data_IF_677715733099
#
_entry.id   IF_677715733099
#
_cell.length_a   1.000
_cell.length_b   1.000
_cell.length_c   1.000
_cell.angle_alpha   90.00
_cell.angle_beta   90.00
_cell.angle_gamma   90.00
#
_symmetry.space_group_name_H-M   'P 1'
#
loop_
_entity.id
_entity.type
_entity.pdbx_description
1 polymer ?
#
# COMPACT_ATOMS: atom_id res chain seq x y z
N UNK A 1 -23.58 15.18 -29.97
CA UNK A 1 -22.54 16.29 -29.86
C UNK A 1 -21.91 15.83 -28.73
N UNK A 2 -20.38 15.99 -28.74
CA UNK A 2 -19.37 16.15 -27.32
C UNK A 2 -19.08 17.75 -26.83
N UNK A 3 -19.45 18.25 -25.88
CA UNK A 3 -19.74 19.33 -25.49
C UNK A 3 -18.03 19.81 -25.43
N UNK A 4 -17.41 20.86 -26.02
CA UNK A 4 -16.34 21.34 -25.91
C UNK A 4 -15.49 21.35 -24.70
N UNK A 5 -13.84 20.90 -24.63
CA UNK A 5 -13.29 21.40 -23.93
C UNK A 5 -12.88 22.44 -23.26
N UNK A 6 -12.43 22.63 -22.38
CA UNK A 6 -12.31 24.42 -21.79
C UNK A 6 -11.14 24.11 -22.24
N UNK A 7 -10.29 25.54 -22.69
CA UNK A 7 -8.43 25.47 -22.59
C UNK A 7 -7.58 24.82 -21.42
N UNK A 8 -8.44 24.59 -20.05
CA UNK A 8 -7.82 24.02 -19.31
C UNK A 8 -7.83 22.50 -18.89
N UNK A 9 -8.93 22.17 -19.53
CA UNK A 9 -9.27 21.14 -19.44
C UNK A 9 -8.46 19.69 -20.58
N UNK A 10 -8.27 20.77 -21.94
CA UNK A 10 -7.63 20.06 -22.63
C UNK A 10 -6.21 20.22 -22.21
N UNK A 11 -5.16 20.96 -21.90
CA UNK A 11 -4.15 21.23 -20.87
C UNK A 11 -4.08 19.89 -20.52
N UNK A 12 -5.01 19.50 -18.90
CA UNK A 12 -5.06 18.13 -18.27
C UNK A 12 -5.20 17.28 -19.01
N UNK A 13 -5.74 16.75 -20.16
CA UNK A 13 -6.07 15.80 -20.98
C UNK A 13 -4.88 15.45 -21.94
N UNK A 14 -4.55 16.70 -22.11
CA UNK A 14 -2.53 16.47 -23.07
C UNK A 14 -1.82 15.86 -22.08
N UNK A 15 -1.88 16.51 -20.75
CA UNK A 15 -0.82 16.61 -19.94
C UNK A 15 -0.65 14.85 -19.44
N UNK A 16 -2.48 13.94 -19.44
CA UNK A 16 -2.65 13.35 -19.37
C UNK A 16 -2.34 11.80 -20.35
N UNK A 17 -2.44 12.25 -21.43
CA UNK A 17 -2.02 11.71 -22.43
C UNK A 17 -0.52 11.45 -22.70
N UNK A 18 -0.11 12.24 -22.70
CA UNK A 18 1.56 12.39 -22.67
C UNK A 18 2.02 11.37 -21.54
N UNK A 19 1.83 11.47 -20.17
CA UNK A 19 2.19 10.39 -19.65
C UNK A 19 1.92 9.06 -19.45
N UNK A 20 1.12 8.75 -20.64
CA UNK A 20 0.58 7.39 -20.41
C UNK A 20 1.27 7.28 -21.69
N UNK A 21 1.78 8.33 -22.46
CA UNK A 21 2.57 7.38 -23.43
C UNK A 21 4.05 7.35 -23.72
N UNK A 22 4.38 8.11 -22.43
CA UNK A 22 5.99 7.97 -22.09
C UNK A 22 6.46 7.55 -21.27
N UNK A 23 5.23 7.31 -20.14
CA UNK A 23 5.79 6.19 -18.90
C UNK A 23 4.90 5.17 -18.50
N UNK A 24 3.93 5.00 -19.96
CA UNK A 24 3.35 3.77 -19.81
C UNK A 24 2.30 3.84 -18.74
N UNK A 25 1.52 4.70 -17.84
CA UNK A 25 1.23 5.29 -16.95
C UNK A 25 0.30 6.17 -16.55
N UNK A 26 -0.99 6.43 -16.24
CA UNK A 26 -1.82 7.84 -16.10
C UNK A 26 -0.93 8.55 -14.77
N UNK A 27 -0.87 10.05 -14.61
CA UNK A 27 0.03 10.36 -13.38
C UNK A 27 -1.13 10.70 -12.22
N UNK A 28 -0.99 10.72 -11.15
CA UNK A 28 -1.37 10.84 -9.87
C UNK A 28 -3.12 12.44 -9.89
N UNK A 29 -3.81 12.21 -9.10
CA UNK A 29 -4.14 13.39 -8.79
C UNK A 29 -3.15 14.75 -8.29
N UNK A 30 -2.20 13.97 -7.44
CA UNK A 30 -1.43 15.29 -6.95
C UNK A 30 -0.48 15.85 -8.14
N UNK A 31 0.13 14.80 -8.90
CA UNK A 31 0.93 15.41 -9.99
C UNK A 31 0.56 16.42 -11.01
N UNK A 32 -0.79 16.00 -11.16
CA UNK A 32 -1.68 16.96 -12.37
C UNK A 32 -1.91 18.12 -11.24
N UNK A 33 -2.29 18.10 -10.00
CA UNK A 33 -2.13 19.46 -9.04
C UNK A 33 -1.02 19.91 -8.96
N UNK A 34 0.03 19.22 -9.24
CA UNK A 34 1.60 19.99 -9.22
C UNK A 34 2.26 20.72 -10.45
N UNK A 35 1.63 19.91 -11.38
CA UNK A 35 2.05 20.39 -12.85
C UNK A 35 1.08 21.59 -13.09
N UNK A 36 -0.28 21.76 -12.94
CA UNK A 36 -1.16 22.84 -13.08
C UNK A 36 -1.57 24.02 -11.84
N UNK A 37 -0.37 24.04 -10.92
CA UNK A 37 -0.55 24.75 -9.86
C UNK A 37 -1.69 24.43 -9.16
N UNK A 38 -2.40 23.49 -9.01
CA UNK A 38 -3.91 23.18 -8.50
C UNK A 38 -3.76 22.68 -6.61
N UNK A 39 -3.90 23.94 -5.75
CA UNK A 39 -3.19 23.27 -4.70
C UNK A 39 -4.79 22.57 -3.59
N UNK A 40 -5.75 22.45 -4.73
CA UNK A 40 -6.70 21.40 -3.65
C UNK A 40 -6.91 20.52 -4.70
N UNK A 41 -6.72 18.83 -4.35
CA UNK A 41 -7.36 17.53 -4.86
C UNK A 41 -8.45 17.37 -5.26
N UNK A 42 -9.21 18.25 -5.00
CA UNK A 42 -10.80 18.54 -5.33
C UNK A 42 -10.78 19.42 -6.38
N UNK A 43 -10.15 20.31 -6.27
CA UNK A 43 -10.19 21.08 -7.90
C UNK A 43 -9.12 20.20 -9.00
N UNK A 44 -8.68 19.54 -8.87
CA UNK A 44 -8.21 18.74 -9.75
C UNK A 44 -9.36 17.33 -10.23
N UNK A 45 -9.58 16.81 -9.24
CA UNK A 45 -11.47 15.90 -9.16
C UNK A 45 -11.87 16.33 -9.70
N UNK A 46 -12.37 17.53 -9.98
CA UNK A 46 -13.34 18.69 -11.08
C UNK A 46 -13.15 18.67 -12.30
N UNK A 47 -12.15 18.65 -12.65
CA UNK A 47 -11.31 18.74 -13.88
C UNK A 47 -11.93 17.03 -14.84
N UNK A 48 -11.10 16.31 -13.96
CA UNK A 48 -11.20 15.49 -14.10
C UNK A 48 -12.43 14.42 -14.49
N UNK A 49 -13.32 14.46 -13.51
CA UNK A 49 -14.76 14.69 -13.48
C UNK A 49 -15.46 15.28 -14.67
N UNK A 50 -15.50 16.41 -14.99
CA UNK A 50 -16.05 17.34 -16.14
C UNK A 50 -15.37 16.37 -17.38
N UNK A 51 -13.89 15.62 -17.42
CA UNK A 51 -13.60 14.91 -18.44
C UNK A 51 -14.19 13.61 -18.80
N UNK A 52 -14.39 12.94 -18.17
CA UNK A 52 -15.25 11.73 -17.72
C UNK A 52 -17.05 12.08 -18.28
N UNK A 53 -17.60 12.85 -17.66
CA UNK A 53 -18.80 13.39 -17.70
C UNK A 53 -18.71 13.87 -19.47
N UNK A 54 -17.80 14.28 -19.84
CA UNK A 54 -17.61 14.35 -21.77
C UNK A 54 -17.35 13.45 -22.67
N UNK A 55 -16.88 12.36 -21.66
CA UNK A 55 -16.32 11.10 -22.27
C UNK A 55 -14.72 11.11 -22.73
N UNK A 56 -13.74 11.98 -22.04
CA UNK A 56 -12.48 11.96 -22.95
C UNK A 56 -11.70 10.89 -21.68
N UNK A 57 -12.55 10.62 -20.80
CA UNK A 57 -11.82 9.85 -19.62
C UNK A 57 -12.82 8.75 -19.21
N UNK A 58 -11.72 7.29 -18.97
CA UNK A 58 -13.02 6.22 -17.85
C UNK A 58 -12.09 6.18 -16.80
N UNK A 59 -12.58 6.28 -15.54
CA UNK A 59 -12.17 5.73 -14.06
C UNK A 59 -12.07 4.21 -14.19
N UNK A 60 -11.52 3.71 -13.79
CA UNK A 60 -11.59 2.20 -13.59
C UNK A 60 -11.93 2.09 -11.77
N UNK A 61 -12.64 1.61 -11.72
CA UNK A 61 -13.36 1.01 -9.89
C UNK A 61 -11.39 0.56 -8.90
N UNK A 62 -11.38 1.47 -8.05
CA UNK A 62 -10.37 0.86 -7.33
C UNK A 62 -8.71 0.93 -7.76
N UNK A 63 -8.47 1.98 -8.24
CA UNK A 63 -7.04 2.25 -8.12
C UNK A 63 -6.82 3.78 -8.54
N UNK A 64 -5.58 3.89 -8.01
CA UNK A 64 -5.41 5.49 -7.82
C UNK A 64 -4.74 5.88 -9.10
N UNK A 65 -4.52 4.53 -9.97
CA UNK A 65 -4.02 5.37 -11.38
C UNK A 65 -5.14 4.64 -12.30
N UNK A 66 -6.13 4.31 -12.11
CA UNK A 66 -7.05 3.75 -13.16
C UNK A 66 -7.84 4.67 -14.44
N UNK A 67 -7.07 5.43 -14.80
CA UNK A 67 -7.36 6.59 -15.66
C UNK A 67 -6.66 5.86 -17.54
N UNK A 68 -8.43 5.82 -17.98
CA UNK A 68 -8.29 5.77 -19.50
C UNK A 68 -8.63 6.24 -20.32
N UNK A 69 -7.82 7.50 -20.96
CA UNK A 69 -8.09 8.23 -22.29
C UNK A 69 -9.03 7.59 -23.39
N UNK A 70 -10.15 8.10 -24.06
CA UNK A 70 -11.16 7.80 -24.74
C UNK A 70 -10.59 8.38 -26.03
N UNK A 71 -10.31 8.00 -27.36
CA UNK A 71 -9.86 9.33 -28.26
C UNK A 71 -11.48 9.45 -29.12
N UNK A 72 -11.12 10.88 -29.32
CA UNK A 72 -12.68 11.21 -29.83
C UNK A 72 -13.43 11.62 -29.33
N UNK A 73 -13.94 10.93 -27.95
CA UNK A 73 -14.66 10.96 -27.05
C UNK A 73 -15.82 9.87 -27.14
N UNK A 74 -17.26 10.42 -26.85
CA UNK A 74 -18.11 9.19 -26.47
C UNK A 74 -18.06 8.25 -27.91
N UNK A 75 -17.72 6.90 -27.91
CA UNK A 75 -17.73 6.07 -29.09
C UNK A 75 -15.93 5.68 -29.69
N UNK A 76 -14.99 6.64 -29.26
CA UNK A 76 -13.72 6.25 -29.44
C UNK A 76 -13.40 4.83 -28.71
N UNK A 77 -11.94 4.34 -29.04
CA UNK A 77 -11.61 3.19 -28.48
C UNK A 77 -10.20 3.32 -27.20
N UNK A 78 -10.19 2.62 -26.06
CA UNK A 78 -9.61 3.43 -25.21
C UNK A 78 -7.86 3.45 -25.96
N UNK A 79 -7.52 4.18 -25.58
CA UNK A 79 -5.64 4.58 -25.95
C UNK A 79 -4.64 3.47 -25.29
N UNK A 80 -4.48 2.41 -25.62
CA UNK A 80 -3.31 1.50 -25.45
C UNK A 80 -2.36 1.68 -25.57
N UNK A 81 -1.38 1.49 -24.47
CA UNK A 81 0.39 2.16 -24.81
C UNK A 81 0.25 1.03 -26.30
N UNK A 82 1.18 1.34 -27.35
CA UNK A 82 1.69 0.91 -28.42
C UNK A 82 2.72 0.76 -28.20
N UNK A 83 2.62 -0.33 -27.06
CA UNK A 83 4.24 -1.17 -26.65
C UNK A 83 3.81 -2.20 -27.06
N UNK A 84 4.31 -2.66 -28.31
CA UNK A 84 4.58 -4.19 -28.88
C UNK A 84 5.50 -4.58 -28.14
N UNK A 85 5.08 -5.45 -27.50
CA UNK A 85 6.15 -6.35 -26.53
C UNK A 85 6.50 -7.89 -27.31
N UNK A 86 7.45 -7.64 -27.60
CA UNK A 86 8.07 -8.91 -28.74
C UNK A 86 7.78 -10.33 -27.75
N UNK A 87 7.41 -11.35 -28.35
CA UNK A 87 7.54 -12.62 -28.06
C UNK A 87 8.66 -12.70 -28.09
N UNK A 88 9.90 -13.54 -26.88
CA UNK A 88 10.87 -13.79 -27.14
C UNK A 88 11.75 -13.71 -27.09
N UNK A 89 12.68 -12.78 -25.84
CA UNK A 89 13.57 -12.59 -25.58
C UNK A 89 13.67 -12.06 -24.24
N UNK A 90 14.11 -12.93 -22.80
CA UNK A 90 14.13 -12.26 -21.73
C UNK A 90 15.55 -11.27 -21.66
N UNK A 91 15.45 -10.14 -22.69
CA UNK A 91 16.58 -8.85 -22.71
C UNK A 91 16.21 -8.65 -21.28
N UNK A 92 17.58 -8.38 -20.27
CA UNK A 92 17.30 -7.79 -19.42
C UNK A 92 16.90 -6.30 -19.19
N UNK A 93 16.15 -6.55 -18.53
CA UNK A 93 15.12 -4.72 -18.40
C UNK A 93 16.21 -3.97 -18.30
N UNK A 94 16.19 -2.91 -18.94
CA UNK A 94 16.85 -1.48 -18.06
C UNK A 94 16.93 -0.83 -17.18
N UNK A 95 17.52 -0.91 -16.23
CA UNK A 95 17.25 -0.45 -14.87
C UNK A 95 17.23 1.29 -14.48
N UNK A 96 15.92 1.45 -15.54
CA UNK A 96 15.31 2.57 -15.07
C UNK A 96 14.02 2.62 -14.04
N UNK A 97 14.77 2.88 -12.86
CA UNK A 97 14.06 2.85 -11.11
C UNK A 97 13.32 1.63 -10.76
N UNK A 98 14.24 0.62 -10.40
CA UNK A 98 14.32 0.08 -9.84
C UNK A 98 13.93 0.73 -8.29
N UNK A 99 12.02 0.95 -7.58
CA UNK A 99 12.07 1.45 -6.81
C UNK A 99 12.59 0.22 -5.35
N UNK A 100 13.52 -0.39 -5.39
CA UNK A 100 14.55 -1.06 -4.32
C UNK A 100 14.24 -0.12 -2.73
N UNK A 101 13.22 -0.38 -1.81
CA UNK A 101 13.03 -0.15 -0.63
C UNK A 101 14.41 -0.94 0.02
N UNK A 102 14.70 0.05 0.89
CA UNK A 102 15.46 -0.79 2.21
C UNK A 102 14.80 -0.31 3.45
N UNK A 103 14.07 -1.66 3.75
CA UNK A 103 12.54 -1.93 4.97
C UNK A 103 13.88 -2.48 5.88
N UNK A 104 14.04 -1.49 7.02
CA UNK A 104 14.70 -1.66 8.19
C UNK A 104 13.79 -3.05 8.93
N UNK A 105 14.57 -3.68 9.41
CA UNK A 105 14.53 -5.19 10.67
C UNK A 105 14.62 -4.67 11.42
N UNK A 106 13.64 -4.70 12.57
CA UNK A 106 13.67 -4.00 13.80
C UNK A 106 13.72 -5.67 14.87
N UNK A 107 14.69 -5.60 15.37
CA UNK A 107 14.95 -6.45 16.74
C UNK A 107 13.81 -6.91 17.88
N UNK A 108 13.54 -5.87 18.38
CA UNK A 108 12.66 -6.00 19.55
C UNK A 108 11.85 -4.53 19.55
N UNK A 109 10.81 -4.66 19.96
CA UNK A 109 9.58 -3.66 20.13
C UNK A 109 9.37 -3.55 21.61
N UNK A 110 9.72 -2.29 22.23
CA UNK A 110 9.59 -1.99 23.69
C UNK A 110 8.62 -0.76 23.73
N UNK A 111 7.73 -0.90 24.59
CA UNK A 111 7.48 0.33 25.22
C UNK A 111 7.65 1.66 25.42
N UNK A 112 7.28 2.81 25.38
CA UNK A 112 7.65 4.11 25.37
C UNK A 112 9.33 4.40 24.52
N UNK A 113 9.93 3.30 23.90
CA UNK A 113 11.02 3.92 22.52
C UNK A 113 10.24 3.94 21.32
N UNK A 114 11.32 4.79 20.75
CA UNK A 114 10.56 5.13 19.20
C UNK A 114 10.99 3.54 18.32
N UNK A 115 10.10 3.14 17.44
CA UNK A 115 10.19 1.62 17.03
C UNK A 115 11.27 1.59 16.32
N UNK A 116 11.51 2.39 15.11
CA UNK A 116 12.13 2.77 14.04
C UNK A 116 13.81 3.65 14.59
N UNK A 117 14.21 3.41 16.50
CA UNK A 117 15.35 4.29 16.79
C UNK A 117 16.17 3.41 16.58
N UNK A 118 17.74 3.99 15.93
CA UNK A 118 18.70 3.41 15.00
C UNK A 118 18.63 1.81 16.23
N UNK A 119 18.87 2.16 17.28
CA UNK A 119 19.60 1.34 18.91
C UNK A 119 18.34 -0.16 18.43
N UNK A 120 17.18 -0.41 17.20
CA UNK A 120 16.15 -1.24 17.70
C UNK A 120 16.45 -2.27 16.27
N UNK A 121 17.09 -1.17 15.26
CA UNK A 121 17.13 -2.07 14.05
C UNK A 121 18.64 -2.95 14.12
N UNK A 122 18.03 -4.05 13.54
CA UNK A 122 19.02 -5.42 13.73
C UNK A 122 19.63 -5.39 11.82
N UNK A 123 18.97 -5.09 10.76
CA UNK A 123 18.78 -5.76 9.60
C UNK A 123 18.36 -4.63 8.93
N UNK A 124 18.50 -4.75 7.38
CA UNK A 124 18.07 -4.19 6.39
C UNK A 124 17.33 -5.36 5.18
N UNK A 125 16.47 -5.34 4.41
CA UNK A 125 15.61 -6.16 3.70
C UNK A 125 15.78 -5.02 2.55
N UNK A 126 16.03 -5.42 1.24
CA UNK A 126 15.97 -4.73 0.24
C UNK A 126 14.63 -5.53 -0.56
N UNK A 127 14.15 -4.54 -0.89
CA UNK A 127 12.42 -5.46 -1.55
C UNK A 127 12.13 -4.27 -2.75
N UNK A 128 11.36 -4.97 -3.67
CA UNK A 128 11.06 -4.03 -4.73
C UNK A 128 9.55 -3.50 -4.18
N UNK A 129 9.84 -2.31 -4.48
CA UNK A 129 8.91 -1.24 -3.78
C UNK A 129 7.09 -1.73 -4.54
N UNK A 130 7.12 -2.13 -6.04
CA UNK A 130 6.25 -3.12 -5.85
C UNK A 130 5.19 -3.79 -5.38
N UNK A 131 6.18 -4.65 -4.36
CA UNK A 131 5.64 -5.36 -3.32
C UNK A 131 4.99 -5.08 -1.83
N UNK A 132 5.56 -3.38 -2.14
CA UNK A 132 4.83 -2.73 -1.12
C UNK A 132 3.90 -2.11 -1.29
N UNK A 133 3.95 -1.67 -2.43
CA UNK A 133 2.62 -0.79 -2.71
C UNK A 133 2.77 0.98 -2.30
N UNK A 134 1.71 1.84 -1.76
CA UNK A 134 1.50 2.73 -1.73
C UNK A 134 2.42 2.84 -0.17
N UNK A 135 2.64 1.96 0.61
CA UNK A 135 3.11 1.66 1.89
C UNK A 135 4.43 2.31 2.36
N UNK A 136 5.26 1.70 0.84
CA UNK A 136 6.57 1.56 0.99
C UNK A 136 7.35 2.40 1.66
N UNK A 137 7.25 3.78 2.73
CA UNK A 137 7.88 4.60 3.11
C UNK A 137 7.40 4.66 4.15
N UNK A 138 6.46 3.89 4.93
CA UNK A 138 6.42 3.73 6.52
C UNK A 138 6.12 2.31 6.64
N UNK A 139 7.14 1.58 6.17
CA UNK A 139 7.31 -0.01 6.43
C UNK A 139 8.44 -0.25 7.39
N UNK A 140 8.94 -1.48 7.96
CA UNK A 140 9.51 -2.25 8.54
C UNK A 140 8.96 -3.49 8.66
N UNK A 141 10.24 -4.41 9.83
CA UNK A 141 10.64 -5.83 9.18
C UNK A 141 9.99 -6.42 10.94
N UNK A 142 9.56 -7.01 10.99
CA UNK A 142 9.89 -7.93 12.21
C UNK A 142 9.75 -9.73 11.90
N UNK A 143 10.82 -10.18 12.53
CA UNK A 143 11.28 -11.40 12.66
C UNK A 143 10.36 -12.23 13.52
N UNK A 144 9.39 -13.08 13.56
CA UNK A 144 8.83 -14.13 14.07
C UNK A 144 9.22 -14.82 14.64
N UNK A 145 8.55 -14.93 16.35
CA UNK A 145 9.18 -16.75 17.03
C UNK A 145 7.61 -16.51 17.29
N UNK A 146 7.43 -17.91 17.15
CA UNK A 146 6.42 -18.41 17.55
C UNK A 146 5.56 -19.02 16.51
N UNK A 147 4.83 -20.00 16.66
CA UNK A 147 3.37 -20.41 15.86
C UNK A 147 1.74 -20.57 15.94
N UNK A 148 1.65 -19.22 16.32
CA UNK A 148 0.39 -18.64 16.98
C UNK A 148 -0.13 -18.05 15.70
N UNK A 149 0.11 -17.95 14.12
CA UNK A 149 -0.32 -17.50 13.51
C UNK A 149 -0.08 -18.25 12.18
N UNK A 150 0.31 -19.56 12.35
CA UNK A 150 0.63 -20.70 11.46
C UNK A 150 -0.67 -21.25 10.25
N UNK A 151 -1.69 -20.69 10.98
CA UNK A 151 -3.11 -20.57 9.74
C UNK A 151 -3.18 -19.63 8.95
N UNK A 152 -2.50 -18.64 8.90
CA UNK A 152 -2.11 -17.71 7.90
C UNK A 152 -1.28 -17.56 7.40
N UNK A 153 -0.80 -18.97 7.47
CA UNK A 153 0.66 -18.67 6.74
C UNK A 153 1.72 -17.96 7.27
N UNK A 154 1.60 -17.72 8.59
CA UNK A 154 2.77 -17.08 9.38
C UNK A 154 3.77 -17.98 9.69
N UNK A 155 4.69 -18.17 9.78
CA UNK A 155 6.01 -19.37 10.38
C UNK A 155 6.48 -18.97 11.15
N UNK A 156 7.11 -19.42 12.68
CA UNK A 156 8.92 -19.42 13.16
C UNK A 156 9.49 -19.14 12.38
N UNK A 157 10.59 -18.27 12.51
CA UNK A 157 11.51 -17.36 12.00
C UNK A 157 11.03 -16.29 10.51
N UNK A 158 9.83 -16.47 10.14
CA UNK A 158 9.45 -15.57 9.08
C UNK A 158 9.80 -14.28 9.22
N UNK A 159 10.21 -13.34 8.20
CA UNK A 159 10.25 -11.70 8.01
C UNK A 159 8.62 -11.56 8.09
N UNK A 160 8.27 -10.82 8.71
CA UNK A 160 6.36 -9.88 8.53
C UNK A 160 6.95 -8.41 8.11
N UNK A 161 6.23 -7.97 7.11
CA UNK A 161 5.98 -6.34 6.51
C UNK A 161 5.09 -6.15 7.20
N UNK A 162 5.09 -4.97 7.90
CA UNK A 162 4.51 -3.89 8.82
C UNK A 162 4.21 -2.39 8.23
N UNK A 163 3.11 -2.20 8.11
CA UNK A 163 3.41 -0.55 7.85
C UNK A 163 2.66 -0.20 9.15
N UNK A 164 3.18 0.59 9.67
CA UNK A 164 3.23 1.54 10.78
C UNK A 164 1.51 2.38 10.56
N UNK A 165 0.56 1.84 11.51
CA UNK A 165 -0.56 2.11 11.21
C UNK A 165 -0.99 1.71 12.90
N UNK A 166 -2.05 3.12 13.54
CA UNK A 166 -2.60 2.85 14.81
C UNK A 166 -3.49 2.42 14.90
N UNK A 167 -4.56 2.37 13.82
CA UNK A 167 -5.80 1.76 13.25
C UNK A 167 -5.75 0.41 12.90
N UNK A 168 -6.99 -0.37 13.38
CA UNK A 168 -6.99 -1.78 12.08
C UNK A 168 -8.30 -1.73 12.17
N UNK A 169 -9.03 -2.23 11.34
CA UNK A 169 -10.41 -3.04 10.89
C UNK A 169 -10.40 -4.15 11.35
N UNK A 170 -11.64 -4.94 12.07
CA UNK A 170 -12.14 -6.33 12.60
C UNK A 170 -11.16 -7.24 11.17
N UNK A 171 -11.14 -8.24 12.06
CA UNK A 171 -10.19 -9.79 10.75
C UNK A 171 -8.69 -9.17 10.61
N UNK A 172 -8.45 -7.95 10.77
CA UNK A 172 -6.59 -7.49 10.10
C UNK A 172 -5.68 -7.98 10.97
N UNK A 173 -4.63 -8.47 10.33
CA UNK A 173 -3.52 -9.18 10.99
C UNK A 173 -2.83 -7.94 11.71
N UNK A 174 -2.77 -7.81 12.72
CA UNK A 174 -1.90 -6.84 13.22
C UNK A 174 -0.44 -7.26 14.50
N UNK A 175 0.19 -6.53 14.29
CA UNK A 175 1.38 -6.10 15.60
C UNK A 175 0.99 -4.84 16.12
N UNK A 176 0.76 -6.28 17.52
CA UNK A 176 -0.11 -5.31 18.75
C UNK A 176 1.09 -5.22 20.13
N UNK A 177 1.13 -4.01 20.54
CA UNK A 177 2.40 -4.22 21.82
C UNK A 177 1.15 -3.77 22.83
N UNK A 178 1.14 -5.38 23.60
CA UNK A 178 0.47 -5.61 25.24
C UNK A 178 1.62 -5.68 26.10
N UNK A 179 1.41 -4.19 27.32
CA UNK A 179 2.19 -4.41 27.83
C UNK A 179 3.68 -4.18 27.45
N UNK A 180 4.42 -4.77 27.47
CA UNK A 180 6.19 -4.92 27.05
C UNK A 180 6.36 -6.06 25.72
N UNK A 181 5.32 -6.42 25.30
CA UNK A 181 5.12 -7.78 24.47
C UNK A 181 4.86 -7.37 23.32
N UNK A 182 5.27 -7.96 22.14
CA UNK A 182 5.19 -7.52 21.12
C UNK A 182 4.36 -8.44 20.21
N UNK A 183 2.98 -9.22 19.63
CA UNK A 183 2.55 -10.08 19.75
C UNK A 183 1.96 -9.82 18.19
N UNK A 184 1.67 -10.61 17.29
CA UNK A 184 1.11 -10.86 15.80
C UNK A 184 -0.30 -11.47 16.10
N UNK A 185 -1.70 -10.90 15.47
CA UNK A 185 -2.62 -11.38 16.19
C UNK A 185 -3.40 -10.88 14.84
N UNK A 186 -5.16 -11.56 14.77
CA UNK A 186 -6.01 -10.89 13.93
C UNK A 186 -6.68 -10.17 15.02
N UNK A 187 -6.98 -8.80 14.47
CA UNK A 187 -7.89 -7.97 15.53
C UNK A 187 -9.57 -8.00 15.60
N UNK A 188 -9.47 -8.26 16.46
CA UNK A 188 -11.54 -8.38 17.07
C UNK A 188 -11.85 -7.18 17.77
N UNK A 189 -12.41 -6.30 17.68
CA UNK A 189 -12.74 -5.07 18.53
C UNK A 189 -14.25 -5.08 19.25
N UNK A 190 -14.78 -5.79 20.66
CA UNK A 190 -15.47 -6.48 20.76
C UNK A 190 -16.80 -5.84 21.99
N UNK A 191 -16.85 -4.82 21.77
CA UNK A 191 -17.49 -3.52 22.88
C UNK A 191 -16.41 -3.00 24.08
N UNK A 192 -16.55 -4.04 24.71
CA UNK A 192 -15.65 -3.45 26.27
C UNK A 192 -14.42 -4.10 26.40
N UNK A 193 -14.11 -5.21 25.35
CA UNK A 193 -12.49 -5.22 25.08
C UNK A 193 -12.15 -5.42 23.57
N UNK A 194 -10.72 -6.05 23.28
CA UNK A 194 -10.40 -6.55 22.31
C UNK A 194 -10.29 -7.92 22.52
N UNK A 195 -10.36 -8.66 21.38
CA UNK A 195 -9.79 -10.19 21.13
C UNK A 195 -8.43 -10.14 20.09
N UNK A 196 -7.46 -10.44 20.59
CA UNK A 196 -6.40 -10.51 19.78
C UNK A 196 -6.62 -12.13 19.28
N UNK A 197 -6.95 -12.90 17.96
CA UNK A 197 -7.36 -13.85 18.05
C UNK A 197 -6.32 -14.66 17.12
N UNK A 198 -5.09 -15.83 17.83
CA UNK A 198 -4.45 -16.50 17.12
C UNK A 198 -5.26 -17.28 16.02
N UNK A 199 -4.64 -17.63 14.80
CA UNK A 199 -4.75 -18.57 14.10
C UNK A 199 -3.76 -19.91 13.86
N UNK A 200 -3.98 -20.31 15.57
CA UNK A 200 -3.23 -21.77 15.46
C UNK A 200 -4.30 -22.32 16.61
N UNK A 201 -5.35 -23.37 16.37
CA UNK A 201 -6.01 -23.92 17.16
C UNK A 201 -5.83 -24.58 19.11
N UNK A 202 -4.13 -24.27 19.10
CA UNK A 202 -3.23 -24.59 20.06
C UNK A 202 -2.94 -23.70 21.11
N UNK A 203 -3.86 -22.49 20.43
CA UNK A 203 -3.41 -21.02 21.27
C UNK A 203 -4.75 -20.17 21.96
N UNK A 204 -4.47 -19.94 22.77
CA UNK A 204 -6.01 -19.31 23.52
C UNK A 204 -5.94 -18.23 22.65
N UNK A 205 -6.86 -17.17 22.21
CA UNK A 205 -7.16 -15.42 22.09
C UNK A 205 -6.70 -14.84 23.20
N UNK A 206 -5.79 -13.87 22.85
CA UNK A 206 -5.80 -12.65 24.71
C UNK A 206 -6.82 -11.82 24.37
N UNK A 207 -7.00 -11.52 25.41
CA UNK A 207 -8.32 -10.34 25.37
C UNK A 207 -7.64 -9.94 26.10
N UNK A 208 -8.14 -8.17 25.98
CA UNK A 208 -7.53 -7.14 26.57
C UNK A 208 -9.01 -6.27 27.03
N UNK A 209 -9.59 -6.22 28.12
CA UNK A 209 -10.60 -5.13 28.46
C UNK A 209 -10.15 -3.69 29.00
N UNK A 210 -11.30 -2.76 28.63
CA UNK A 210 -11.03 -1.51 28.52
C UNK A 210 -10.56 -1.06 30.36
N UNK A 211 -11.26 -1.96 31.25
CA UNK A 211 -11.44 -1.78 33.19
C UNK A 211 -9.86 -2.49 33.26
N UNK A 212 -8.95 -3.10 32.30
CA UNK A 212 -7.84 -3.84 33.50
C UNK A 212 -6.47 -3.15 33.46
N UNK A 213 -6.33 -1.36 32.35
CA UNK A 213 -5.66 -0.66 32.93
C UNK A 213 -4.29 -1.11 31.31
N UNK A 214 -4.38 -2.05 31.31
CA UNK A 214 -3.36 -3.18 30.71
C UNK A 214 -2.90 -1.79 29.31
N UNK A 215 -2.04 -1.62 29.13
CA UNK A 215 -1.78 -0.83 27.73
C UNK A 215 -1.34 -1.60 26.80
N UNK A 216 -1.71 -1.39 25.95
CA UNK A 216 -1.77 -1.61 24.60
C UNK A 216 -2.14 -1.13 23.69
N UNK A 217 -1.33 -1.27 22.54
CA UNK A 217 -0.93 -0.07 21.36
C UNK A 217 -0.99 -1.27 20.20
N UNK A 218 -1.46 -0.47 19.07
CA UNK A 218 -1.40 -1.41 17.16
C UNK A 218 -0.37 -1.06 16.87
N UNK A 219 0.58 -1.24 16.44
CA UNK A 219 1.98 -0.81 16.04
C UNK A 219 1.76 -0.72 14.75
N UNK A 220 0.93 -1.70 13.92
CA UNK A 220 0.65 -1.72 12.53
C UNK A 220 0.23 -2.93 12.30
N UNK A 221 -0.34 -3.37 11.07
CA UNK A 221 -0.91 -4.07 10.42
C UNK A 221 0.24 -4.78 9.33
N UNK A 222 0.15 -6.15 9.18
CA UNK A 222 1.13 -7.27 8.35
C UNK A 222 0.47 -6.91 6.94
N UNK A 223 1.34 -6.49 5.87
CA UNK A 223 1.11 -6.55 4.63
C UNK A 223 1.89 -7.28 4.11
N UNK A 224 2.57 -8.06 4.37
CA UNK A 224 3.48 -9.27 3.52
C UNK A 224 4.59 -9.89 4.59
N UNK A 225 4.63 -11.31 3.97
CA UNK A 225 5.66 -12.58 4.90
C UNK A 225 6.79 -12.70 3.79
N UNK A 226 7.71 -12.71 3.74
CA UNK A 226 8.78 -12.88 3.34
C UNK A 226 9.74 -14.29 4.08
N UNK A 227 9.91 -15.28 3.64
CA UNK A 227 10.57 -16.77 3.79
C UNK A 227 11.33 -17.17 3.40
N UNK A 228 12.84 -16.75 4.16
CA UNK A 228 13.88 -17.56 3.43
C UNK A 228 14.05 -19.15 3.33
N UNK A 229 13.67 -20.00 2.09
CA UNK A 229 14.25 -21.31 2.54
C UNK A 229 15.44 -21.71 2.61
N UNK A 230 15.90 -22.36 3.23
CA UNK A 230 16.95 -23.03 3.57
C UNK A 230 17.25 -24.73 2.87
N UNK A 231 17.99 -24.31 1.61
CA UNK A 231 18.12 -26.22 1.49
C UNK A 231 19.63 -26.73 2.08
#
# INVERSE_FOLDING_TARGET
MTEPLTERQEKILAFIKKSILEQGYPPTIREIGEHFGIRSTNGVNDHLKALERKGYLVRGELKSRALSIIEGGRGGAPVRPTGRFPRGEVQAVPESGSGVVEVPVVGKVAAGAPILAQENITDHVRIDSFLLGDAARKVFALKVSGDSMIGDGILDGDYIFIRKQLQAAPGEIVVALIEDEATVKRFFPEGDRIRFQPSNPNHEPIYVRREEFRETQIIGLVIGVYRKVRN
#
